data_IF_499505719261
#
_entry.id   IF_499505719261
#
_cell.length_a   1.000
_cell.length_b   1.000
_cell.length_c   1.000
_cell.angle_alpha   90.00
_cell.angle_beta   90.00
_cell.angle_gamma   90.00
#
_symmetry.space_group_name_H-M   'P 1'
#
loop_
_entity.id
_entity.type
_entity.pdbx_description
1 polymer ?
#
# COMPACT_ATOMS: atom_id res chain seq x y z
N UNK A 1 4.55 -1.55 -15.04
CA UNK A 1 5.47 -2.13 -14.08
C UNK A 1 4.49 -1.42 -12.78
N UNK A 2 4.24 -2.81 -12.16
CA UNK A 2 3.27 -2.46 -10.68
C UNK A 2 4.96 -1.89 -9.77
N UNK A 3 5.15 -0.96 -9.29
CA UNK A 3 5.68 -0.52 -8.33
C UNK A 3 5.53 -1.37 -6.82
N UNK A 4 5.79 -2.23 -6.36
CA UNK A 4 5.71 -3.00 -5.51
C UNK A 4 5.88 -2.75 -4.14
N UNK A 5 7.26 -1.84 -4.20
CA UNK A 5 8.82 -1.57 -3.23
C UNK A 5 8.30 -0.02 -2.80
N UNK A 6 8.21 0.74 -3.19
CA UNK A 6 8.07 2.27 -3.21
C UNK A 6 6.48 2.79 -3.11
N UNK A 7 5.68 3.84 -2.36
CA UNK A 7 4.84 4.40 -2.84
C UNK A 7 4.21 4.94 -4.15
N UNK A 8 3.65 5.04 -4.85
CA UNK A 8 3.05 5.21 -6.29
C UNK A 8 2.57 6.88 -5.85
N UNK A 9 2.42 7.86 -7.16
CA UNK A 9 1.74 8.80 -7.07
C UNK A 9 0.17 8.53 -6.90
N UNK A 10 -0.28 7.35 -7.46
CA UNK A 10 -1.67 6.92 -6.86
C UNK A 10 -2.30 6.80 -5.50
N UNK A 11 -1.28 6.73 -4.91
CA UNK A 11 -1.74 6.28 -3.48
C UNK A 11 -1.74 7.56 -2.27
N UNK A 12 -1.22 8.47 -2.88
CA UNK A 12 -0.61 10.00 -2.42
C UNK A 12 -1.93 10.81 -2.50
N UNK A 13 -2.25 11.10 -0.87
CA UNK A 13 -3.69 11.76 -0.67
C UNK A 13 -2.95 13.35 -1.02
N UNK A 14 -2.50 13.73 0.05
CA UNK A 14 -2.11 15.42 0.03
C UNK A 14 -0.45 15.18 0.81
N UNK A 15 0.01 16.17 0.18
CA UNK A 15 1.10 16.65 1.19
C UNK A 15 1.15 17.64 2.29
N UNK A 16 1.94 17.00 3.27
CA UNK A 16 1.78 17.53 4.79
C UNK A 16 2.97 18.29 5.66
N UNK A 17 3.25 19.23 5.64
CA UNK A 17 4.45 19.75 6.57
C UNK A 17 4.36 19.28 7.91
N UNK A 18 5.34 18.86 8.41
CA UNK A 18 5.32 18.46 10.03
C UNK A 18 6.79 18.53 10.32
N UNK A 19 7.04 19.63 11.32
CA UNK A 19 8.31 19.75 11.62
C UNK A 19 9.37 20.82 11.13
N UNK A 20 8.90 21.30 10.25
CA UNK A 20 9.82 22.25 9.06
C UNK A 20 10.37 20.86 7.79
N UNK A 21 9.79 19.64 8.02
CA UNK A 21 9.94 18.66 6.69
C UNK A 21 8.55 18.50 6.16
N UNK A 22 8.76 18.41 4.79
CA UNK A 22 7.44 18.15 3.86
C UNK A 22 7.55 16.66 3.67
N UNK A 23 6.25 16.38 4.30
CA UNK A 23 6.03 14.54 3.88
C UNK A 23 4.67 14.20 2.80
N UNK A 24 4.10 13.56 2.54
CA UNK A 24 3.12 13.07 1.58
C UNK A 24 2.88 12.01 2.79
N UNK A 25 1.12 12.20 2.87
CA UNK A 25 0.56 11.34 3.31
C UNK A 25 -0.11 10.54 2.21
N UNK A 26 -0.09 9.20 2.57
CA UNK A 26 -0.43 8.28 1.81
C UNK A 26 -1.02 7.33 2.02
N UNK A 27 -2.02 6.04 1.23
CA UNK A 27 -2.80 5.09 1.85
C UNK A 27 -2.57 4.01 1.40
N UNK A 28 -2.55 2.63 1.96
CA UNK A 28 -2.48 1.28 1.49
C UNK A 28 -3.94 0.28 2.11
N UNK A 29 -3.38 -0.63 2.06
CA UNK A 29 -4.37 -1.84 2.74
C UNK A 29 -3.63 -2.14 4.04
N UNK A 30 -2.77 -1.32 5.02
CA UNK A 30 -2.72 -1.15 6.04
C UNK A 30 -3.03 0.26 7.05
N UNK A 31 -3.61 0.73 5.82
CA UNK A 31 -4.15 2.25 6.56
C UNK A 31 -3.13 3.26 5.99
N UNK A 32 -3.75 4.46 6.93
CA UNK A 32 -2.71 5.66 6.12
C UNK A 32 -0.98 5.59 6.72
N UNK A 33 0.07 6.18 6.11
CA UNK A 33 1.35 6.71 6.51
C UNK A 33 2.20 8.00 5.76
N UNK A 34 3.00 8.33 6.13
CA UNK A 34 3.62 9.04 5.84
C UNK A 34 4.83 9.09 4.90
N UNK A 35 4.93 9.37 3.83
CA UNK A 35 6.03 9.20 3.08
C UNK A 35 6.75 10.26 2.29
N UNK A 36 7.85 10.40 1.82
CA UNK A 36 8.39 11.47 1.54
C UNK A 36 8.84 11.57 -0.33
N UNK A 37 9.33 12.24 -0.89
CA UNK A 37 9.39 12.56 -2.09
C UNK A 37 10.22 11.45 -2.61
N UNK A 38 11.39 11.41 -1.95
CA UNK A 38 12.66 9.87 -2.03
C UNK A 38 11.64 8.79 -2.46
N UNK A 39 10.87 8.18 -1.52
CA UNK A 39 10.21 7.01 -2.07
C UNK A 39 8.97 7.01 -2.75
N UNK A 40 8.57 7.92 -3.77
CA UNK A 40 7.39 8.22 -4.68
C UNK A 40 8.08 7.77 -5.78
N UNK A 41 7.52 6.81 -6.65
CA UNK A 41 7.76 6.42 -7.32
C UNK A 41 8.98 5.73 -7.95
N UNK A 42 9.97 5.24 -7.08
CA UNK A 42 11.51 5.20 -7.23
C UNK A 42 11.01 3.37 -6.38
N UNK A 43 12.07 3.20 -7.12
CA UNK A 43 12.44 1.48 -7.06
C UNK A 43 12.83 1.28 -5.47
N UNK A 44 13.12 2.06 -4.45
CA UNK A 44 13.08 1.83 -2.87
C UNK A 44 12.45 1.61 -2.46
N UNK A 45 12.15 0.61 -0.97
CA UNK A 45 10.96 0.14 -0.50
C UNK A 45 11.65 1.55 0.54
N UNK A 46 9.87 1.63 0.57
CA UNK A 46 9.70 2.71 1.41
C UNK A 46 9.39 2.18 2.86
N UNK A 47 9.98 2.63 3.57
CA UNK A 47 10.90 2.18 5.35
C UNK A 47 9.00 2.50 6.37
N UNK A 48 8.23 3.42 6.00
CA UNK A 48 6.86 3.74 6.38
C UNK A 48 6.34 2.67 6.12
N UNK A 49 5.60 2.53 4.64
CA UNK A 49 5.14 1.62 3.65
C UNK A 49 5.13 0.07 4.75
N UNK A 50 6.60 -0.57 4.58
CA UNK A 50 6.97 -1.85 5.43
C UNK A 50 7.27 -1.98 6.49
N UNK A 51 7.09 -1.32 7.25
CA UNK A 51 7.43 -1.50 9.09
C UNK A 51 6.20 -2.25 9.29
N UNK A 52 6.43 -3.35 10.00
CA UNK A 52 5.55 -4.51 10.68
C UNK A 52 4.16 -4.06 11.31
N UNK A 53 4.67 -2.90 12.10
CA UNK A 53 3.64 -1.98 13.00
C UNK A 53 4.19 -0.56 12.64
N UNK A 54 2.71 0.53 12.04
CA UNK A 54 3.38 1.75 11.95
C UNK A 54 2.50 2.13 13.29
N UNK A 55 3.51 2.53 14.32
CA UNK A 55 3.45 2.64 15.91
C UNK A 55 3.60 4.09 15.67
N UNK A 56 2.91 4.51 16.46
CA UNK A 56 2.68 5.99 16.63
C UNK A 56 2.08 6.86 15.37
N UNK A 57 2.05 6.61 14.14
CA UNK A 57 1.41 7.21 13.26
C UNK A 57 -0.12 7.44 13.41
N UNK A 58 -1.17 6.88 13.65
CA UNK A 58 -2.51 7.42 14.66
C UNK A 58 -2.10 8.74 15.55
N UNK A 59 -1.11 8.84 16.18
CA UNK A 59 -0.77 10.05 17.10
C UNK A 59 -0.37 11.51 16.29
N UNK A 60 0.83 10.79 15.53
CA UNK A 60 1.28 11.79 14.24
C UNK A 60 0.29 12.21 13.78
N UNK A 61 -0.36 11.69 13.11
CA UNK A 61 -1.78 12.06 12.03
C UNK A 61 -2.36 13.16 12.74
N UNK A 62 -3.15 12.56 14.29
CA UNK A 62 -3.66 13.35 15.21
C UNK A 62 -3.10 14.89 15.86
N UNK A 63 -2.15 14.73 15.66
CA UNK A 63 -0.84 15.83 15.96
C UNK A 63 -1.00 16.67 15.13
N UNK A 64 -1.23 16.37 13.66
CA UNK A 64 -1.59 17.34 12.40
C UNK A 64 -2.95 17.57 12.17
N UNK A 65 -3.65 17.47 13.27
CA UNK A 65 -5.13 17.40 12.81
C UNK A 65 -5.98 17.21 11.84
N UNK A 66 -5.15 15.38 11.65
CA UNK A 66 -5.97 15.25 10.10
C UNK A 66 -7.34 14.29 10.73
N UNK A 67 -8.28 14.18 10.03
CA UNK A 67 -9.26 12.95 10.57
C UNK A 67 -8.50 11.84 9.67
N UNK A 68 -8.14 10.87 10.24
CA UNK A 68 -8.05 9.46 10.18
C UNK A 68 -8.90 8.73 8.86
N UNK A 69 -9.93 8.87 9.77
CA UNK A 69 -11.33 7.93 9.85
C UNK A 69 -12.06 8.39 8.49
N UNK A 70 -11.86 9.59 7.98
CA UNK A 70 -12.54 10.65 7.27
C UNK A 70 -11.34 10.44 5.83
N UNK A 71 -10.48 10.21 5.93
CA UNK A 71 -9.20 10.21 4.72
C UNK A 71 -9.07 9.11 4.72
N UNK A 72 -9.28 8.10 5.42
CA UNK A 72 -9.20 6.65 5.22
C UNK A 72 -10.37 6.07 4.57
N UNK A 73 -11.57 6.67 4.82
CA UNK A 73 -13.18 6.16 3.95
C UNK A 73 -12.99 7.31 2.74
N UNK A 74 -12.31 7.74 2.34
CA UNK A 74 -12.84 8.76 1.46
C UNK A 74 -11.85 8.32 0.34
N UNK A 75 -10.42 7.65 0.47
CA UNK A 75 -9.63 7.59 -0.23
C UNK A 75 -9.72 6.01 -0.14
N UNK A 76 -10.12 5.07 0.09
CA UNK A 76 -10.13 3.57 -0.11
C UNK A 76 -10.06 3.13 -1.78
N UNK A 77 -10.87 3.80 -2.57
CA UNK A 77 -10.51 3.82 -4.23
C UNK A 77 -9.09 3.51 -4.37
N UNK A 78 -8.01 4.49 -3.27
CA UNK A 78 -6.92 4.78 -4.06
C UNK A 78 -5.70 3.14 -3.34
N UNK A 79 -6.52 2.58 -2.56
CA UNK A 79 -6.05 1.23 -2.36
C UNK A 79 -5.28 0.59 -3.09
N UNK A 80 -4.58 0.10 -3.47
CA UNK A 80 -4.12 -1.10 -4.43
C UNK A 80 -4.07 -2.17 -3.48
N UNK A 81 -5.25 -2.83 -3.70
CA UNK A 81 -4.85 -4.97 -3.59
C UNK A 81 -3.98 -4.91 -4.43
N UNK A 82 -2.86 -5.93 -3.28
CA UNK A 82 -1.73 -6.37 -4.25
C UNK A 82 -2.47 -8.00 -4.17
N UNK A 83 -3.30 -7.85 -5.27
CA UNK A 83 -3.80 -9.02 -5.46
C UNK A 83 -5.00 -9.34 -6.81
N UNK A 84 -5.74 -8.23 -6.73
CA UNK A 84 -6.69 -8.66 -7.79
C UNK A 84 -6.33 -8.45 -9.32
N UNK A 85 -5.07 -7.90 -9.43
CA UNK A 85 -4.73 -8.35 -10.91
C UNK A 85 -3.94 -9.95 -11.28
N UNK A 86 -4.22 -11.25 -11.67
CA UNK A 86 -3.61 -12.68 -11.88
C UNK A 86 -3.67 -12.91 -10.67
N UNK A 87 -4.55 -13.40 -10.18
CA UNK A 87 -4.38 -14.89 -9.86
C UNK A 87 -5.96 -15.84 -10.32
N UNK A 88 -6.15 -15.44 -11.32
CA UNK A 88 -6.66 -16.98 -11.63
C UNK A 88 -5.84 -17.73 -12.14
N UNK A 89 -5.42 -18.52 -10.75
CA UNK A 89 -4.68 -19.76 -10.84
C UNK A 89 -4.94 -20.82 -11.94
N UNK A 90 -4.50 -20.60 -12.61
CA UNK A 90 -4.52 -21.80 -14.43
C UNK A 90 -4.64 -23.05 -13.93
N UNK A 91 -4.93 -23.79 -13.10
CA UNK A 91 -5.04 -24.87 -12.90
C UNK A 91 -4.84 -25.73 -14.38
N UNK A 92 -3.60 -26.22 -14.19
CA UNK A 92 -3.55 -26.73 -15.17
C UNK A 92 -3.67 -27.99 -15.39
N UNK A 93 -5.09 -27.83 -16.40
CA UNK A 93 -5.65 -29.33 -16.46
C UNK A 93 -5.22 -31.03 -16.84
N UNK A 94 -3.98 -30.92 -17.45
CA UNK A 94 -2.81 -31.78 -17.82
C UNK A 94 -2.33 -32.32 -16.60
N UNK A 95 -2.10 -31.47 -15.33
CA UNK A 95 -1.84 -32.22 -13.91
C UNK A 95 -2.64 -32.73 -13.25
N UNK A 96 -4.31 -32.45 -13.26
CA UNK A 96 -5.48 -33.20 -12.50
C UNK A 96 -5.35 -34.55 -13.46
N UNK A 97 -5.40 -34.88 -14.26
CA UNK A 97 -5.82 -36.11 -15.50
C UNK A 97 -4.46 -37.26 -14.94
N UNK A 98 -3.57 -36.75 -14.86
CA UNK A 98 -2.51 -38.04 -14.41
C UNK A 98 -2.50 -38.80 -13.26
N UNK A 99 -3.86 -38.16 -12.43
CA UNK A 99 -3.17 -39.01 -10.84
C UNK A 99 -4.81 -40.28 -11.09
N UNK A 100 -6.00 -40.42 -12.17
CA UNK A 100 -6.96 -41.08 -12.49
C UNK A 100 -6.35 -42.24 -13.39
N UNK A 101 -5.50 -42.40 -13.49
CA UNK A 101 -4.86 -43.74 -13.80
C UNK A 101 -4.29 -44.68 -13.28
N UNK A 102 -4.31 -45.13 -12.15
CA UNK A 102 -3.47 -46.04 -12.07
C UNK A 102 -4.32 -47.44 -11.78
N UNK A 103 -4.55 -47.91 -12.77
CA UNK A 103 -4.85 -49.24 -13.58
C UNK A 103 -3.92 -50.48 -12.39
#
# INVERSE_FOLDING_TARGET
MVNRFGSTSDMVIQSVEENGAQYLLAIDEKGLYLTTQKYLDSSLADPNRYSAARVGMSARLEALQLDTAALTSANQHRVKKIGEGDAKKKINPLKASKRGMKA
#
